data_IF_817920034933
#
_entry.id   IF_817920034933
#
_cell.length_a   1.000
_cell.length_b   1.000
_cell.length_c   1.000
_cell.angle_alpha   90.00
_cell.angle_beta   90.00
_cell.angle_gamma   90.00
#
_symmetry.space_group_name_H-M   'P 1'
#
loop_
_entity.id
_entity.type
_entity.pdbx_description
1 polymer ?
#
# COMPACT_ATOMS: atom_id res chain seq x y z
N UNK A 1 34.96 15.77 -14.00
CA UNK A 1 34.18 15.34 -14.27
C UNK A 1 33.07 13.69 -14.71
N UNK A 2 33.78 13.39 -15.04
CA UNK A 2 33.72 11.66 -15.96
C UNK A 2 33.54 10.88 -14.24
N UNK A 3 34.35 10.85 -13.67
CA UNK A 3 33.84 10.57 -12.35
C UNK A 3 32.65 10.97 -11.13
N UNK A 4 33.01 12.22 -11.70
CA UNK A 4 31.68 12.70 -10.70
C UNK A 4 29.97 11.93 -11.46
N UNK A 5 29.95 12.05 -12.86
CA UNK A 5 29.15 11.35 -13.65
C UNK A 5 28.55 9.94 -13.21
N UNK A 6 29.74 9.14 -13.00
CA UNK A 6 29.51 7.71 -12.53
C UNK A 6 28.66 7.52 -11.28
N UNK A 7 29.50 8.34 -10.19
CA UNK A 7 29.07 8.27 -8.46
C UNK A 7 27.30 8.67 -8.92
N UNK A 8 26.65 9.83 -9.59
CA UNK A 8 25.51 9.99 -9.77
C UNK A 8 24.83 9.33 -10.32
N UNK A 9 25.03 8.58 -11.02
CA UNK A 9 24.22 7.35 -11.94
C UNK A 9 24.70 5.87 -11.10
N UNK A 10 25.25 5.57 -10.39
CA UNK A 10 25.55 4.58 -9.33
C UNK A 10 24.27 5.18 -8.41
N UNK A 11 24.32 6.19 -7.69
CA UNK A 11 23.46 6.54 -6.44
C UNK A 11 21.78 6.52 -7.20
N UNK A 12 22.05 7.03 -8.25
CA UNK A 12 20.21 6.77 -8.90
C UNK A 12 19.38 5.13 -9.11
N UNK A 13 20.54 4.51 -9.40
CA UNK A 13 20.28 3.29 -10.17
C UNK A 13 20.18 2.76 -8.31
N UNK A 14 20.67 2.81 -7.50
CA UNK A 14 20.51 2.66 -5.84
C UNK A 14 19.28 2.99 -5.02
N UNK A 15 18.82 4.03 -5.71
CA UNK A 15 17.35 4.37 -4.95
C UNK A 15 16.63 4.06 -5.76
N UNK A 16 16.16 3.72 -7.13
CA UNK A 16 15.06 3.42 -7.73
C UNK A 16 14.76 1.72 -7.55
N UNK A 17 15.66 1.04 -6.84
CA UNK A 17 16.03 -0.59 -6.89
C UNK A 17 15.38 -0.32 -4.91
N UNK A 18 15.69 0.15 -4.48
CA UNK A 18 15.14 0.39 -2.72
C UNK A 18 13.39 1.20 -3.12
N UNK A 19 13.11 1.73 -4.28
CA UNK A 19 11.42 2.33 -4.52
C UNK A 19 10.73 1.25 -5.42
N UNK A 20 11.48 -0.09 -6.33
CA UNK A 20 10.75 -1.30 -6.18
C UNK A 20 10.61 -2.05 -5.35
N UNK A 21 11.30 -2.30 -3.97
CA UNK A 21 11.16 -3.03 -3.23
C UNK A 21 10.55 -3.07 -2.04
N UNK A 22 10.30 -1.55 -1.94
CA UNK A 22 9.25 -0.98 -1.37
C UNK A 22 7.59 -1.25 -1.58
N UNK A 23 7.51 -0.44 -2.83
CA UNK A 23 6.47 -0.74 -3.65
C UNK A 23 5.65 -2.37 -3.63
N UNK A 24 6.67 -3.22 -3.83
CA UNK A 24 6.65 -4.44 -3.85
C UNK A 24 5.89 -4.93 -2.49
N UNK A 25 6.05 -4.53 -1.59
CA UNK A 25 6.43 -4.79 -0.19
C UNK A 25 4.82 -4.24 0.24
N UNK A 26 4.55 -2.81 0.03
CA UNK A 26 3.58 -2.06 0.35
C UNK A 26 1.95 -2.75 -0.49
N UNK A 27 2.07 -3.37 -2.27
CA UNK A 27 1.18 -4.19 -3.09
C UNK A 27 1.28 -5.47 -2.07
N UNK A 28 2.15 -6.57 -1.37
CA UNK A 28 1.85 -7.07 -0.86
C UNK A 28 1.03 -7.13 0.91
N UNK A 29 1.20 -6.01 1.41
CA UNK A 29 0.57 -5.72 2.34
C UNK A 29 -0.86 -5.33 2.24
N UNK A 30 -1.11 -4.72 0.99
CA UNK A 30 -2.53 -3.84 0.57
C UNK A 30 -3.48 -5.26 0.28
N UNK A 31 -2.73 -6.38 -0.54
CA UNK A 31 -3.77 -7.56 -0.92
C UNK A 31 -3.58 -8.44 0.04
N UNK A 32 -2.57 -8.58 1.10
CA UNK A 32 -3.17 -9.54 2.86
C UNK A 32 -3.85 -9.19 3.05
N UNK A 33 -4.53 -7.76 3.43
CA UNK A 33 -5.43 -6.79 4.44
C UNK A 33 -6.91 -6.71 3.23
N UNK A 34 -6.39 -7.09 2.44
CA UNK A 34 -8.20 -6.85 1.20
C UNK A 34 -9.10 -7.42 1.90
N UNK A 35 -9.16 -8.74 2.07
CA UNK A 35 -10.13 -9.48 2.32
C UNK A 35 -10.87 -8.80 4.09
N UNK A 36 -10.12 -8.56 4.96
CA UNK A 36 -10.65 -7.71 6.05
C UNK A 36 -11.17 -6.51 5.34
N UNK A 37 -10.19 -5.77 4.87
CA UNK A 37 -10.75 -4.58 4.49
C UNK A 37 -12.07 -3.91 4.13
N UNK A 38 -12.27 -5.00 3.17
CA UNK A 38 -13.33 -5.31 1.88
C UNK A 38 -14.90 -5.80 2.74
N UNK A 39 -14.71 -6.89 3.62
CA UNK A 39 -15.36 -6.92 4.99
C UNK A 39 -16.15 -5.76 5.80
N UNK A 40 -14.91 -5.00 6.01
CA UNK A 40 -15.38 -3.89 7.03
C UNK A 40 -16.12 -3.25 6.08
N UNK A 41 -15.48 -2.65 5.23
CA UNK A 41 -16.21 -0.86 4.65
C UNK A 41 -17.56 -1.70 3.85
N UNK A 42 -17.80 -3.24 3.40
CA UNK A 42 -19.37 -3.49 3.09
C UNK A 42 -19.90 -3.80 3.95
N UNK A 43 -19.57 -4.18 5.25
CA UNK A 43 -20.94 -4.59 6.16
C UNK A 43 -20.81 -3.15 6.98
N UNK A 44 -20.68 -2.18 6.69
CA UNK A 44 -21.07 -0.77 7.03
C UNK A 44 -20.00 -0.08 8.59
N UNK A 45 -19.22 -0.77 8.62
CA UNK A 45 -18.39 -0.77 9.71
C UNK A 45 -17.86 0.91 9.91
N UNK A 46 -17.56 1.29 11.14
CA UNK A 46 -17.85 2.57 11.58
C UNK A 46 -15.95 3.15 10.85
N UNK A 47 -15.49 4.58 10.55
CA UNK A 47 -14.47 4.94 10.16
C UNK A 47 -13.46 4.66 11.62
N UNK A 48 -13.71 4.95 12.55
CA UNK A 48 -12.70 4.17 13.86
C UNK A 48 -12.54 2.70 13.35
N UNK A 49 -13.54 1.83 13.33
CA UNK A 49 -13.34 0.38 13.17
C UNK A 49 -12.52 -0.03 12.01
N UNK A 50 -12.31 1.12 10.61
CA UNK A 50 -11.50 0.64 9.52
C UNK A 50 -10.72 1.18 9.69
N UNK A 51 -9.98 2.13 10.84
CA UNK A 51 -8.89 2.73 11.13
C UNK A 51 -8.08 1.74 12.00
N UNK A 52 -8.96 1.38 12.81
CA UNK A 52 -8.36 0.22 13.95
C UNK A 52 -7.71 -0.97 13.12
N UNK A 53 -8.69 -1.41 12.40
CA UNK A 53 -8.22 -2.30 11.26
C UNK A 53 -7.20 -2.25 10.10
N UNK A 54 -7.03 -1.41 9.82
CA UNK A 54 -5.35 -0.79 9.03
C UNK A 54 -4.56 -0.85 10.06
N UNK A 55 -4.24 -0.09 11.49
CA UNK A 55 -3.21 0.01 12.01
C UNK A 55 -2.88 -1.57 12.64
N UNK A 56 -4.06 -2.37 12.70
CA UNK A 56 -3.62 -3.83 13.59
C UNK A 56 -2.66 -4.11 12.16
N UNK A 57 -3.30 -4.28 11.09
CA UNK A 57 -2.65 -4.74 9.66
C UNK A 57 -0.90 -4.13 9.34
N UNK A 58 -1.43 -2.71 9.84
CA UNK A 58 0.72 -2.43 9.55
C UNK A 58 1.33 -2.10 10.53
N UNK A 59 0.87 -3.07 11.82
CA UNK A 59 1.55 -2.82 12.67
C UNK A 59 2.84 -3.60 12.67
N UNK A 60 2.77 -4.55 11.99
CA UNK A 60 4.33 -5.39 11.81
C UNK A 60 5.43 -4.60 10.88
N UNK A 61 5.07 -3.85 9.90
CA UNK A 61 5.78 -3.35 8.43
C UNK A 61 7.30 -2.01 8.87
N UNK A 62 6.98 -1.82 10.54
CA UNK A 62 7.74 -1.19 10.82
C UNK A 62 8.21 0.07 10.30
N UNK A 63 9.51 0.89 9.56
CA UNK A 63 9.84 2.10 9.15
C UNK A 63 8.33 2.87 7.66
N UNK A 64 8.02 1.20 6.80
CA UNK A 64 7.04 0.93 6.40
C UNK A 64 5.68 1.90 7.01
N UNK A 65 5.44 1.60 8.18
CA UNK A 65 3.85 1.83 8.85
C UNK A 65 3.12 2.99 7.87
N UNK A 66 3.51 4.25 7.97
CA UNK A 66 2.98 5.14 7.25
C UNK A 66 2.72 4.64 5.75
N UNK A 67 3.49 4.15 4.74
CA UNK A 67 2.89 3.86 3.92
C UNK A 67 2.10 2.89 3.47
N UNK A 68 2.04 1.67 4.32
CA UNK A 68 1.18 0.84 4.40
C UNK A 68 0.00 1.44 4.79
N UNK A 69 -0.69 2.41 6.27
CA UNK A 69 -1.46 2.56 6.33
C UNK A 69 -2.47 3.76 5.67
N UNK A 70 -1.18 4.68 4.44
CA UNK A 70 -1.72 5.22 3.63
C UNK A 70 -2.30 4.38 1.96
N UNK A 71 -1.70 3.51 1.80
CA UNK A 71 -2.32 2.40 1.18
C UNK A 71 -4.01 1.64 1.44
N UNK A 72 -3.25 1.38 2.50
CA UNK A 72 -5.02 -0.09 2.96
C UNK A 72 -6.16 1.43 3.13
N UNK A 73 -6.21 2.80 3.56
CA UNK A 73 -7.25 3.82 3.44
C UNK A 73 -7.59 4.22 2.11
N UNK A 74 -6.80 4.25 1.27
CA UNK A 74 -6.67 4.44 -0.07
C UNK A 74 -7.93 3.16 -0.49
N UNK A 75 -7.43 2.21 -0.11
CA UNK A 75 -7.87 0.68 -0.75
C UNK A 75 -9.30 0.73 -0.17
N UNK A 76 -9.33 1.26 1.04
CA UNK A 76 -10.65 1.57 1.68
C UNK A 76 -11.64 2.31 1.16
N UNK A 77 -11.47 3.55 1.01
CA UNK A 77 -11.72 4.77 0.13
C UNK A 77 -12.70 3.81 -1.59
N UNK A 78 -11.75 3.22 -1.97
CA UNK A 78 -12.15 2.24 -3.50
C UNK A 78 -13.04 1.76 -2.92
N UNK A 79 -12.88 0.45 -2.41
CA UNK A 79 -13.65 -0.44 -2.03
C UNK A 79 -15.16 0.39 -1.72
N UNK A 80 -15.16 1.10 -1.04
CA UNK A 80 -16.72 1.77 -0.41
C UNK A 80 -17.09 2.74 -1.93
N UNK A 81 -16.46 3.10 -3.20
CA UNK A 81 -17.04 3.28 -3.88
C UNK A 81 -17.11 2.62 -5.01
N UNK A 82 -16.40 1.57 -5.00
CA UNK A 82 -16.53 0.39 -6.11
C UNK A 82 -17.04 -1.01 -5.19
N UNK A 83 -18.13 -0.90 -4.55
CA UNK A 83 -18.79 -2.43 -4.01
C UNK A 83 -18.43 -3.35 -4.70
N UNK A 84 -18.93 -3.47 -5.61
CA UNK A 84 -18.83 -4.89 -6.85
C UNK A 84 -17.28 -5.16 -6.85
N UNK A 85 -16.36 -4.54 -7.05
CA UNK A 85 -14.39 -4.75 -7.05
C UNK A 85 -14.46 -5.47 -6.03
N UNK A 86 -14.06 -6.79 -6.78
CA UNK A 86 -13.67 -7.96 -5.47
C UNK A 86 -12.51 -8.47 -5.46
N UNK A 87 -11.51 -8.27 -6.92
CA UNK A 87 -9.97 -8.65 -6.48
C UNK A 87 -8.83 -7.41 -6.67
N UNK A 88 -8.87 -7.92 -5.15
CA UNK A 88 -7.52 -7.71 -4.24
C UNK A 88 -6.32 -6.81 -5.50
N UNK A 89 -6.37 -7.85 -6.23
CA UNK A 89 -4.84 -7.03 -6.89
C UNK A 89 -5.58 -5.78 -7.93
N UNK A 90 -6.86 -5.83 -7.98
CA UNK A 90 -7.46 -4.65 -9.00
C UNK A 90 -7.11 -3.64 -8.32
N UNK A 91 -8.03 -3.86 -6.89
CA UNK A 91 -7.80 -2.82 -6.51
C UNK A 91 -6.75 -2.04 -5.46
N UNK A 92 -5.34 -2.90 -5.39
CA UNK A 92 -4.35 -2.28 -4.72
C UNK A 92 -3.70 -1.60 -6.12
N UNK A 93 -3.99 -2.25 -7.58
CA UNK A 93 -3.71 -1.41 -8.05
C UNK A 93 -3.93 0.24 -8.99
N UNK A 94 -5.50 0.08 -8.49
CA UNK A 94 -6.19 1.16 -8.08
C UNK A 94 -6.03 2.53 -7.55
N UNK A 95 -4.96 1.80 -6.26
CA UNK A 95 -4.52 3.18 -5.22
C UNK A 95 -3.00 3.14 -5.57
N UNK A 96 -2.88 2.63 -6.25
CA UNK A 96 -1.04 3.03 -6.62
C UNK A 96 -0.42 2.17 -5.45
N UNK A 97 -0.54 1.39 -4.74
CA UNK A 97 -0.14 0.10 -3.65
C UNK A 97 0.45 -1.03 -4.78
N UNK A 98 0.25 -1.32 -6.06
CA UNK A 98 0.39 -1.86 -7.19
C UNK A 98 0.39 -1.37 -8.44
#
# INVERSE_FOLDING_TARGET
MRLLVFLVLISLVAASRLEDEINGRICEYCKSAFDTLYKLVTSHATEEEIDGAIHAECLGTSILQPMCKAALKRAADYIRSHPDETDAATVCKAVDAC
#
